data_IF_031130265193
#
_entry.id   IF_031130265193
#
_cell.length_a   1.000
_cell.length_b   1.000
_cell.length_c   1.000
_cell.angle_alpha   90.00
_cell.angle_beta   90.00
_cell.angle_gamma   90.00
#
_symmetry.space_group_name_H-M   'P 1'
#
loop_
_entity.id
_entity.type
_entity.pdbx_description
1 polymer ?
#
# COMPACT_ATOMS: atom_id res chain seq x y z
N UNK A 1 1.30 17.09 -10.35
CA UNK A 1 0.97 16.79 -8.71
C UNK A 1 2.17 16.54 -8.01
N UNK A 2 2.33 17.55 -6.95
CA UNK A 2 3.58 17.06 -6.49
C UNK A 2 3.28 15.65 -5.35
N UNK A 3 4.33 15.14 -5.29
CA UNK A 3 4.71 14.34 -4.24
C UNK A 3 4.12 14.14 -2.55
N UNK A 4 3.76 15.43 -2.42
CA UNK A 4 2.84 15.85 -0.77
C UNK A 4 1.21 15.48 -1.43
N UNK A 5 0.72 15.53 -2.67
CA UNK A 5 -0.64 15.65 -2.71
C UNK A 5 -0.73 14.20 -3.10
N UNK A 6 0.21 13.34 -4.20
CA UNK A 6 0.04 11.62 -3.33
C UNK A 6 0.25 11.39 -2.11
N UNK A 7 0.59 11.82 -1.05
CA UNK A 7 0.19 11.53 0.80
C UNK A 7 -1.21 11.86 0.86
N UNK A 8 -2.06 12.59 0.33
CA UNK A 8 -3.18 12.94 0.50
C UNK A 8 -4.18 11.76 -0.07
N UNK A 9 -4.05 10.99 -1.70
CA UNK A 9 -4.98 9.90 -1.85
C UNK A 9 -4.75 8.76 -0.78
N UNK A 10 -4.22 8.50 -0.06
CA UNK A 10 -4.42 6.59 0.87
C UNK A 10 -5.77 6.84 0.77
N UNK A 11 -6.36 7.27 0.54
CA UNK A 11 -8.19 7.51 0.75
C UNK A 11 -8.66 6.96 -0.42
N UNK A 12 -8.04 7.09 -1.80
CA UNK A 12 -8.12 6.38 -3.00
C UNK A 12 -7.61 5.06 -3.49
N UNK A 13 -6.50 4.79 -2.71
CA UNK A 13 -6.30 3.30 -3.67
C UNK A 13 -6.35 2.28 -2.86
N UNK A 14 -7.30 2.42 -1.76
CA UNK A 14 -8.24 1.08 -0.71
C UNK A 14 -9.27 1.01 -2.00
N UNK A 15 -10.39 1.83 -1.84
CA UNK A 15 -11.50 1.69 -2.60
C UNK A 15 -11.33 0.85 -4.26
N UNK A 16 -9.82 1.53 -4.63
CA UNK A 16 -9.91 0.97 -6.30
C UNK A 16 -8.87 -0.63 -6.33
N UNK A 17 -8.40 -1.03 -4.76
CA UNK A 17 -7.93 -2.21 -4.71
C UNK A 17 -9.08 -3.04 -4.59
N UNK A 18 -10.24 -2.70 -3.93
CA UNK A 18 -11.50 -3.38 -3.30
C UNK A 18 -11.62 -3.59 -4.84
N UNK A 19 -12.35 -2.99 -5.57
CA UNK A 19 -13.10 -2.45 -7.16
C UNK A 19 -11.96 -3.45 -8.02
N UNK A 20 -10.71 -3.60 -8.03
CA UNK A 20 -9.60 -3.77 -9.02
C UNK A 20 -9.99 -5.49 -8.43
N UNK A 21 -9.61 -6.03 -7.28
CA UNK A 21 -9.90 -7.18 -6.78
C UNK A 21 -11.00 -7.95 -7.32
N UNK A 22 -12.08 -6.99 -7.04
CA UNK A 22 -13.66 -7.40 -7.59
C UNK A 22 -13.90 -8.32 -8.93
N UNK A 23 -13.64 -7.26 -9.58
CA UNK A 23 -13.20 -7.46 -11.05
C UNK A 23 -12.35 -8.48 -11.49
N UNK A 24 -11.16 -8.64 -10.29
CA UNK A 24 -10.19 -9.82 -10.44
C UNK A 24 -11.25 -11.09 -10.58
N UNK A 25 -12.10 -11.59 -9.94
CA UNK A 25 -12.69 -12.49 -8.90
C UNK A 25 -13.87 -12.49 -10.10
N UNK A 26 -14.45 -11.55 -10.76
CA UNK A 26 -15.56 -11.95 -11.63
C UNK A 26 -14.89 -12.18 -12.84
N UNK A 27 -14.08 -12.00 -13.73
CA UNK A 27 -13.32 -12.54 -14.51
C UNK A 27 -12.75 -13.66 -14.38
N UNK A 28 -12.43 -14.22 -13.50
CA UNK A 28 -11.71 -15.93 -12.94
C UNK A 28 -13.06 -16.75 -13.03
N UNK A 29 -14.17 -16.27 -12.68
CA UNK A 29 -15.19 -16.91 -12.21
C UNK A 29 -16.01 -17.21 -13.49
N UNK A 30 -14.84 -16.47 -14.75
CA UNK A 30 -15.74 -16.77 -16.20
C UNK A 30 -16.01 -17.88 -16.77
N UNK A 31 -16.45 -18.49 -17.72
CA UNK A 31 -15.96 -19.84 -18.16
C UNK A 31 -14.59 -19.83 -18.55
N UNK A 32 -13.68 -20.44 -18.57
CA UNK A 32 -12.06 -20.86 -19.07
C UNK A 32 -11.28 -20.90 -18.39
N UNK A 33 -11.56 -20.85 -17.25
CA UNK A 33 -9.88 -21.46 -16.68
C UNK A 33 -10.39 -22.88 -16.05
N UNK A 34 -9.69 -24.09 -16.99
CA UNK A 34 -9.90 -25.10 -17.23
C UNK A 34 -7.89 -25.31 -17.18
N UNK A 35 -7.71 -26.38 -15.59
CA UNK A 35 -6.76 -26.40 -15.22
C UNK A 35 -5.41 -25.49 -14.32
N UNK A 36 -5.61 -26.05 -13.14
CA UNK A 36 -4.45 -25.20 -12.29
C UNK A 36 -4.53 -23.63 -11.72
N UNK A 37 -5.92 -24.20 -11.33
CA UNK A 37 -6.63 -22.39 -11.28
C UNK A 37 -6.61 -22.66 -9.56
N UNK A 38 -6.22 -23.26 -8.15
CA UNK A 38 -6.14 -23.22 -7.55
C UNK A 38 -5.46 -22.39 -6.40
N UNK A 39 -4.49 -22.46 -7.07
CA UNK A 39 -3.61 -21.23 -6.56
C UNK A 39 -3.71 -19.83 -6.56
N UNK A 40 -4.22 -19.28 -8.04
CA UNK A 40 -4.70 -18.22 -8.53
C UNK A 40 -6.45 -18.05 -7.96
N UNK A 41 -7.13 -18.84 -7.45
CA UNK A 41 -8.40 -18.60 -7.05
C UNK A 41 -8.17 -18.27 -5.73
N UNK A 42 -7.45 -19.38 -4.89
CA UNK A 42 -6.92 -19.03 -3.16
C UNK A 42 -6.34 -17.96 -2.89
N UNK A 43 -5.15 -17.33 -4.02
CA UNK A 43 -5.01 -15.97 -3.84
C UNK A 43 -5.77 -14.95 -3.88
N UNK A 44 -6.58 -14.42 -5.15
CA UNK A 44 -7.63 -13.93 -5.95
C UNK A 44 -8.97 -13.50 -4.31
N UNK A 45 -8.86 -15.02 -3.83
CA UNK A 45 -10.00 -14.70 -2.29
C UNK A 45 -9.28 -13.96 -1.53
N UNK A 46 -8.16 -14.60 -1.17
CA UNK A 46 -7.35 -13.58 0.00
C UNK A 46 -7.31 -12.34 0.18
N UNK A 47 -6.91 -12.03 -1.53
CA UNK A 47 -6.99 -10.09 -1.98
C UNK A 47 -8.09 -10.21 -1.78
N UNK A 48 -9.16 -10.53 -2.21
CA UNK A 48 -10.07 -9.48 -1.79
C UNK A 48 -10.81 -9.56 -0.63
N UNK A 49 -10.48 -10.84 0.23
CA UNK A 49 -11.09 -10.83 2.11
C UNK A 49 -10.27 -9.48 2.74
N UNK A 50 -8.84 -9.86 2.43
CA UNK A 50 -7.69 -8.48 2.97
C UNK A 50 -8.09 -6.98 2.18
N UNK A 51 -8.96 -6.94 0.78
CA UNK A 51 -9.37 -5.76 0.46
C UNK A 51 -10.57 -5.20 1.14
N UNK A 52 -11.37 -6.35 1.57
CA UNK A 52 -12.99 -6.04 2.58
C UNK A 52 -12.25 -5.28 3.82
N UNK A 53 -10.95 -5.97 4.33
CA UNK A 53 -10.98 -6.04 5.93
C UNK A 53 -10.23 -4.44 6.05
N UNK A 54 -9.43 -4.11 4.95
CA UNK A 54 -8.21 -2.99 4.83
C UNK A 54 -9.16 -1.74 5.19
N UNK A 55 -10.70 -1.79 3.69
CA UNK A 55 -11.27 -0.82 3.42
C UNK A 55 -12.34 -0.60 4.69
N UNK A 56 -12.91 -1.56 5.35
CA UNK A 56 -13.53 -1.40 6.76
C UNK A 56 -12.58 -0.78 7.87
N UNK A 57 -11.70 -1.68 8.15
CA UNK A 57 -10.94 -0.89 8.87
C UNK A 57 -11.36 0.83 8.47
N UNK A 58 -10.32 1.37 7.57
CA UNK A 58 -10.42 2.23 7.96
C UNK A 58 -11.44 3.29 7.37
N UNK A 59 -12.66 2.62 7.12
CA UNK A 59 -13.93 3.09 7.02
C UNK A 59 -14.46 3.67 8.37
N UNK A 60 -13.79 2.88 9.45
CA UNK A 60 -14.38 3.28 10.80
C UNK A 60 -13.03 3.75 11.56
N UNK A 61 -12.41 4.21 10.89
CA UNK A 61 -11.23 4.84 11.57
C UNK A 61 -11.14 4.22 12.85
N UNK A 62 -10.67 3.04 12.40
CA UNK A 62 -10.18 2.27 14.02
C UNK A 62 -8.81 2.85 14.41
N UNK A 63 -8.86 2.77 15.81
CA UNK A 63 -7.35 3.66 16.56
C UNK A 63 -6.15 3.36 15.98
N UNK A 64 -6.02 1.44 15.89
CA UNK A 64 -5.06 1.27 15.05
C UNK A 64 -4.24 1.51 14.34
N UNK A 65 -5.21 2.21 12.74
CA UNK A 65 -4.38 2.15 11.54
C UNK A 65 -4.00 3.64 11.86
N UNK A 66 -3.72 4.49 12.09
CA UNK A 66 -3.10 5.72 12.91
C UNK A 66 -2.15 5.15 13.87
N UNK A 67 -1.53 3.77 13.76
CA UNK A 67 -0.20 3.55 14.72
C UNK A 67 1.09 3.13 13.40
N UNK A 68 2.07 3.41 13.90
CA UNK A 68 3.32 3.11 13.11
C UNK A 68 3.23 1.45 13.11
N UNK A 69 2.50 0.75 13.79
CA UNK A 69 2.61 -0.71 13.37
C UNK A 69 1.44 -1.04 12.06
N UNK A 70 0.87 -0.22 11.87
CA UNK A 70 -0.58 -0.26 10.91
C UNK A 70 0.78 -0.01 10.00
N UNK A 71 1.77 0.75 9.46
CA UNK A 71 2.34 1.41 8.66
C UNK A 71 3.44 -0.21 8.27
N UNK A 72 3.65 -1.06 8.98
CA UNK A 72 4.32 -2.21 9.05
C UNK A 72 3.50 -3.48 8.09
N UNK A 73 1.92 -3.58 8.75
CA UNK A 73 0.90 -4.59 8.12
C UNK A 73 0.61 -4.28 7.15
N UNK A 74 0.42 -2.78 6.84
CA UNK A 74 0.70 -2.37 5.49
C UNK A 74 1.38 -2.54 4.43
N UNK A 75 2.71 -2.58 4.41
CA UNK A 75 3.91 -3.22 3.81
C UNK A 75 4.05 -4.70 3.80
N UNK A 76 3.87 -5.10 4.56
CA UNK A 76 4.00 -6.84 4.35
C UNK A 76 2.60 -7.15 3.61
N UNK A 77 1.45 -6.73 3.89
CA UNK A 77 0.41 -7.58 2.98
C UNK A 77 0.64 -7.49 1.91
N UNK A 78 0.84 -5.73 1.20
CA UNK A 78 1.03 -5.25 -0.11
C UNK A 78 1.92 -5.67 -0.58
N UNK A 79 3.42 -6.31 -0.32
CA UNK A 79 4.38 -6.82 -1.26
C UNK A 79 3.82 -8.41 -1.11
N UNK A 80 3.66 -9.23 -0.27
CA UNK A 80 3.00 -10.48 -0.22
C UNK A 80 2.21 -10.30 -1.51
N UNK A 81 0.68 -9.68 -1.60
CA UNK A 81 -0.28 -9.42 -2.50
C UNK A 81 0.81 -8.86 -3.58
N UNK A 82 1.59 -8.09 -4.00
CA UNK A 82 2.11 -7.87 -4.79
C UNK A 82 3.19 -8.81 -5.92
N UNK A 83 3.77 -9.97 -5.00
CA UNK A 83 4.19 -10.92 -5.87
C UNK A 83 3.19 -12.22 -6.22
N UNK A 84 2.00 -12.49 -5.29
CA UNK A 84 1.08 -13.62 -5.78
C UNK A 84 0.66 -12.90 -7.12
N UNK A 85 0.02 -11.21 -7.16
CA UNK A 85 -0.50 -11.07 -8.63
C UNK A 85 0.69 -10.83 -9.57
N UNK A 86 1.78 -10.94 -9.12
CA UNK A 86 2.50 -10.84 -10.37
C UNK A 86 2.68 -12.23 -11.14
N UNK A 87 2.30 -13.61 -10.26
CA UNK A 87 3.08 -14.97 -10.71
C UNK A 87 1.02 -15.00 -11.06
N UNK A 88 0.16 -14.06 -10.72
CA UNK A 88 -1.24 -14.83 -11.48
C UNK A 88 -1.22 -13.97 -12.96
N UNK A 89 -0.57 -12.86 -13.02
CA UNK A 89 -0.36 -12.17 -14.46
C UNK A 89 0.64 -13.06 -15.47
N UNK A 90 1.68 -13.43 -15.08
CA UNK A 90 2.45 -14.13 -15.65
C UNK A 90 1.70 -15.53 -15.87
N UNK A 91 0.78 -16.16 -15.37
CA UNK A 91 -0.04 -17.59 -15.21
C UNK A 91 -0.87 -17.08 -16.61
N UNK A 92 -1.78 -15.58 -16.40
CA UNK A 92 -3.21 -15.68 -17.50
C UNK A 92 -2.38 -15.04 -18.75
N UNK A 93 -1.21 -14.52 -19.27
CA UNK A 93 -0.30 -14.08 -20.07
C UNK A 93 0.04 -15.68 -21.11
N UNK A 94 0.47 -16.36 -20.10
CA UNK A 94 1.10 -18.02 -20.51
C UNK A 94 -0.43 -18.37 -20.93
N UNK A 95 -1.60 -18.75 -20.13
CA UNK A 95 -2.43 -19.26 -20.84
C UNK A 95 -3.11 -18.50 -22.18
N UNK A 96 -3.28 -17.24 -22.05
CA UNK A 96 -3.83 -16.66 -23.35
C UNK A 96 -3.22 -16.91 -24.78
N UNK A 97 -2.21 -17.72 -24.71
CA UNK A 97 -1.54 -18.15 -26.03
C UNK A 97 -2.13 -19.89 -26.21
N UNK A 98 -2.28 -20.03 -25.07
CA UNK A 98 -2.63 -21.58 -25.08
C UNK A 98 -4.32 -21.58 -25.37
N UNK A 99 -4.82 -20.93 -24.92
CA UNK A 99 -6.37 -20.43 -24.53
C UNK A 99 -7.08 -19.47 -24.75
N UNK A 100 -6.83 -18.53 -26.22
CA UNK A 100 -7.02 -17.11 -26.74
C UNK A 100 -8.64 -17.09 -25.56
N UNK A 101 -9.31 -16.34 -24.70
CA UNK A 101 -10.67 -16.10 -24.62
C UNK A 101 -10.43 -14.73 -23.79
N UNK A 102 -11.57 -13.59 -24.44
CA UNK A 102 -11.84 -12.62 -24.23
C UNK A 102 -11.70 -12.29 -22.51
N UNK A 103 -12.43 -12.64 -22.05
CA UNK A 103 -12.46 -12.94 -20.46
C UNK A 103 -10.90 -13.14 -19.65
N UNK A 104 -10.04 -13.78 -20.30
CA UNK A 104 -8.50 -13.99 -19.77
C UNK A 104 -7.67 -12.70 -19.75
N UNK A 105 -8.35 -12.42 -21.28
CA UNK A 105 -7.48 -10.72 -21.62
C UNK A 105 -7.87 -9.72 -20.45
N UNK A 106 -8.75 -9.23 -20.27
CA UNK A 106 -9.53 -8.67 -19.34
C UNK A 106 -9.17 -8.89 -17.59
N UNK A 107 -8.91 -10.68 -17.41
CA UNK A 107 -8.23 -10.81 -16.07
C UNK A 107 -6.49 -10.72 -16.07
N UNK A 108 -5.87 -10.70 -17.31
CA UNK A 108 -4.26 -10.47 -17.21
C UNK A 108 -4.39 -8.91 -16.88
N UNK A 109 -5.17 -8.34 -17.88
CA UNK A 109 -5.21 -6.25 -17.51
C UNK A 109 -5.23 -5.85 -16.58
N UNK A 110 -6.55 -6.72 -15.44
CA UNK A 110 -6.97 -6.51 -14.07
C UNK A 110 -6.05 -6.62 -13.31
N UNK A 111 -5.15 -8.41 -13.21
CA UNK A 111 -3.87 -8.30 -12.78
C UNK A 111 -2.57 -7.31 -12.80
N UNK A 112 -2.33 -7.31 -13.85
CA UNK A 112 -1.42 -5.98 -13.77
C UNK A 112 -1.71 -4.93 -13.59
N UNK A 113 -2.63 -4.22 -13.14
CA UNK A 113 -3.25 -2.93 -12.76
C UNK A 113 -3.27 -3.28 -10.98
N UNK A 114 -3.61 -4.62 -10.73
CA UNK A 114 -3.65 -5.21 -8.93
C UNK A 114 -1.77 -4.74 -8.71
N UNK A 115 -1.32 -5.42 -9.72
CA UNK A 115 0.61 -5.27 -9.14
C UNK A 115 0.85 -4.05 -9.04
N UNK A 116 0.81 -3.27 -10.18
CA UNK A 116 0.68 -1.74 -9.95
C UNK A 116 0.56 -1.20 -8.40
N UNK A 117 -1.15 -1.49 -8.41
CA UNK A 117 -1.57 -0.81 -7.57
C UNK A 117 -0.78 -1.39 -6.10
N UNK A 118 -0.87 -1.86 -5.74
CA UNK A 118 0.04 -3.18 -4.56
C UNK A 118 1.94 -2.65 -4.75
N UNK A 119 2.28 -2.50 -5.47
CA UNK A 119 3.06 -1.96 -5.75
C UNK A 119 3.61 -0.69 -5.66
N UNK A 120 2.70 0.37 -5.81
CA UNK A 120 2.69 1.46 -5.47
C UNK A 120 2.47 1.55 -3.91
N UNK A 121 1.20 1.04 -3.08
CA UNK A 121 1.41 0.69 -1.92
C UNK A 121 2.12 0.32 -1.18
N UNK A 122 2.73 -0.47 -1.54
CA UNK A 122 4.08 -1.14 -0.77
C UNK A 122 5.41 0.01 -1.00
N UNK A 123 5.48 1.12 -2.13
CA UNK A 123 6.46 2.26 -2.48
C UNK A 123 6.03 3.06 -1.43
N UNK A 124 4.73 3.81 -1.22
CA UNK A 124 4.41 4.83 0.15
C UNK A 124 4.90 3.68 1.36
N UNK A 125 3.91 2.86 1.66
CA UNK A 125 4.20 2.55 2.71
C UNK A 125 5.80 2.53 3.66
N UNK A 126 7.13 2.03 2.47
CA UNK A 126 8.13 2.46 2.41
C UNK A 126 9.01 3.26 3.04
N UNK A 127 8.30 4.15 2.08
CA UNK A 127 8.87 5.72 2.22
C UNK A 127 8.14 6.07 3.08
N UNK A 128 7.34 5.97 3.99
CA UNK A 128 6.51 6.57 4.83
C UNK A 128 7.21 5.93 6.29
N UNK A 129 7.49 4.68 6.21
CA UNK A 129 8.46 4.25 7.48
C UNK A 129 9.92 5.25 7.17
N UNK A 130 10.64 5.11 5.93
CA UNK A 130 11.59 5.51 5.94
C UNK A 130 11.84 7.12 6.43
N UNK A 131 10.76 7.55 6.54
CA UNK A 131 10.94 8.92 6.75
C UNK A 131 11.09 9.00 9.00
N UNK A 132 10.52 7.92 8.96
CA UNK A 132 10.38 7.40 10.79
C UNK A 132 11.57 7.22 11.26
N UNK A 133 12.33 7.03 10.30
CA UNK A 133 14.57 6.24 11.27
C UNK A 133 14.84 7.48 11.20
N UNK A 134 14.29 8.89 11.09
CA UNK A 134 15.65 10.14 11.17
C UNK A 134 15.02 10.61 12.86
N UNK A 135 14.72 9.85 13.93
CA UNK A 135 14.88 10.01 14.91
C UNK A 135 15.10 8.70 16.44
N UNK A 136 16.33 8.16 15.93
CA UNK A 136 17.00 7.10 16.88
C UNK A 136 18.53 7.61 17.06
N UNK A 137 18.95 8.70 17.40
CA UNK A 137 20.29 9.09 17.32
C UNK A 137 20.16 9.32 18.72
N UNK A 138 20.62 8.42 19.50
CA UNK A 138 21.19 8.37 21.28
C UNK A 138 22.07 8.04 20.98
N UNK A 139 23.41 9.26 20.54
CA UNK A 139 24.39 9.32 19.77
C UNK A 139 25.16 10.57 20.22
N UNK A 140 25.63 10.93 21.70
CA UNK A 140 26.28 12.00 22.32
C UNK A 140 26.61 13.15 20.79
N UNK A 141 25.47 14.02 20.94
CA UNK A 141 25.46 15.28 20.32
C UNK A 141 25.87 16.37 21.61
N UNK A 142 27.62 16.50 21.74
CA UNK A 142 27.63 17.27 22.15
C UNK A 142 27.27 18.71 22.65
N UNK A 143 27.05 19.33 24.25
CA UNK A 143 26.23 20.81 24.35
C UNK A 143 26.58 21.55 22.96
N UNK A 144 26.05 21.98 21.76
CA UNK A 144 26.03 23.05 21.21
C UNK A 144 25.17 23.62 21.94
N UNK A 145 24.92 24.69 22.22
CA UNK A 145 23.75 25.67 23.05
C UNK A 145 22.85 25.96 21.45
N UNK A 146 21.92 26.04 22.12
CA UNK A 146 20.40 26.32 21.47
C UNK A 146 20.65 27.91 21.05
N UNK A 147 20.41 27.78 19.74
CA UNK A 147 20.32 29.32 18.96
C UNK A 147 19.67 30.41 20.54
N UNK A 148 19.54 31.39 20.71
CA UNK A 148 18.78 32.15 21.68
C UNK A 148 17.69 32.63 21.04
N UNK A 149 16.87 32.20 22.48
CA UNK A 149 14.96 32.31 21.96
C UNK A 149 15.24 34.01 22.42
N UNK A 150 14.85 34.84 21.67
CA UNK A 150 14.51 36.11 21.88
C UNK A 150 13.58 36.60 22.99
N UNK A 151 14.59 36.82 23.93
CA UNK A 151 13.86 36.88 25.71
C UNK A 151 12.72 38.27 25.54
N UNK A 152 11.96 37.88 26.35
CA UNK A 152 10.89 39.12 26.18
C UNK A 152 10.79 40.25 26.95
N UNK A 153 12.36 40.48 27.06
CA UNK A 153 12.84 41.83 27.75
C UNK A 153 13.70 42.76 26.83
N UNK A 154 13.43 43.81 26.74
CA UNK A 154 14.37 45.08 25.82
C UNK A 154 15.82 45.11 26.00
N UNK A 155 16.72 45.17 25.61
CA UNK A 155 18.25 45.03 25.92
C UNK A 155 18.55 46.31 26.55
N UNK A 156 19.24 46.35 27.88
CA UNK A 156 19.38 47.15 29.24
C UNK A 156 18.93 47.34 30.34
N UNK A 157 18.11 46.81 30.77
CA UNK A 157 17.63 46.63 32.27
C UNK A 157 17.80 45.04 33.14
N UNK A 158 19.02 45.51 33.43
CA UNK A 158 19.19 44.53 34.72
C UNK A 158 18.18 43.98 35.84
N UNK A 159 17.41 43.14 36.62
CA UNK A 159 17.03 43.06 37.66
C UNK A 159 18.55 43.05 38.81
N UNK A 160 18.02 44.08 39.19
CA UNK A 160 18.53 43.64 40.98
C UNK A 160 18.21 42.80 41.60
#
# INVERSE_FOLDING_TARGET
MSYHEMKQMPGMLKPLLLVLTLLQIIFMASPGLRGWGWFICLTSILEFITAIGVFAAVFFDLLFTKSSQWTLIELAYSAVFCVCSALNTIYYFCNIFYHFNFWFLLATVASVLIVLAYGLQTLVAWTDRTGTVSSSGTGNQATAAAPPQPSPFPAGVNPA
#
